data_IF_896713991067
#
_entry.id   IF_896713991067
#
_cell.length_a   1.000
_cell.length_b   1.000
_cell.length_c   1.000
_cell.angle_alpha   90.00
_cell.angle_beta   90.00
_cell.angle_gamma   90.00
#
_symmetry.space_group_name_H-M   'P 1'
#
loop_
_entity.id
_entity.type
_entity.pdbx_description
1 polymer ?
#
# COMPACT_ATOMS: atom_id res chain seq x y z
N UNK A 1 9.73 -13.37 5.36
CA UNK A 1 9.60 -14.46 6.12
C UNK A 1 8.77 -13.86 6.95
N UNK A 2 8.39 -12.93 7.56
CA UNK A 2 6.88 -12.58 8.31
C UNK A 2 5.94 -12.71 7.68
N UNK A 3 5.87 -12.17 6.26
CA UNK A 3 4.55 -12.05 5.57
C UNK A 3 4.34 -13.98 5.07
N UNK A 4 5.29 -14.55 5.18
CA UNK A 4 4.94 -16.21 4.76
C UNK A 4 4.12 -17.11 5.73
N UNK A 5 3.88 -16.10 6.80
CA UNK A 5 3.35 -16.77 8.29
C UNK A 5 2.29 -16.43 8.49
N UNK A 6 1.90 -15.08 7.87
CA UNK A 6 0.73 -14.17 8.35
C UNK A 6 -0.30 -14.80 7.68
N UNK A 7 -1.88 -14.88 8.41
CA UNK A 7 -2.78 -15.56 7.86
C UNK A 7 -3.52 -15.43 6.80
N UNK A 8 -3.34 -14.13 6.14
CA UNK A 8 -4.19 -13.94 5.39
C UNK A 8 -3.13 -14.15 3.88
N UNK A 9 -1.95 -13.64 4.35
CA UNK A 9 -0.98 -13.80 3.09
C UNK A 9 -1.15 -14.89 2.68
N UNK A 10 -0.89 -16.10 3.74
CA UNK A 10 -1.46 -17.88 3.34
C UNK A 10 -2.38 -18.02 2.56
N UNK A 11 -3.70 -17.48 2.69
CA UNK A 11 -4.87 -17.77 2.72
C UNK A 11 -5.10 -16.93 1.31
N UNK A 12 -4.21 -15.95 0.66
CA UNK A 12 -4.08 -15.08 -0.39
C UNK A 12 -3.42 -16.03 -1.22
N UNK A 13 -2.07 -16.85 -0.57
CA UNK A 13 -1.43 -17.63 -2.01
C UNK A 13 -2.17 -18.55 -2.60
N UNK A 14 -3.29 -19.45 -1.51
CA UNK A 14 -4.07 -20.12 -1.71
C UNK A 14 -4.99 -20.27 -2.50
N UNK A 15 -5.52 -18.85 -3.07
CA UNK A 15 -6.62 -18.70 -3.96
C UNK A 15 -6.38 -17.81 -5.08
N UNK A 16 -6.64 -18.27 -6.28
CA UNK A 16 -6.08 -17.35 -7.49
C UNK A 16 -7.50 -16.62 -7.31
N UNK A 17 -7.32 -15.34 -6.57
CA UNK A 17 -8.42 -13.95 -6.44
C UNK A 17 -7.35 -12.50 -6.57
N UNK A 18 -8.25 -11.65 -6.75
CA UNK A 18 -8.03 -10.17 -6.94
C UNK A 18 -6.89 -10.01 -5.91
N UNK A 19 -7.18 -10.24 -4.60
CA UNK A 19 -6.30 -10.21 -3.12
C UNK A 19 -4.85 -10.62 -3.38
N UNK A 20 -4.49 -11.86 -4.04
CA UNK A 20 -3.55 -12.53 -4.15
C UNK A 20 -2.60 -11.36 -5.34
N UNK A 21 -3.15 -10.49 -6.32
CA UNK A 21 -2.59 -9.67 -6.88
C UNK A 21 -2.30 -8.18 -6.32
N UNK A 22 -3.67 -8.01 -5.73
CA UNK A 22 -3.15 -7.01 -4.48
C UNK A 22 -1.84 -6.81 -3.45
N UNK A 23 -1.76 -8.14 -2.69
CA UNK A 23 -0.82 -8.24 -2.30
C UNK A 23 0.45 -8.26 -3.27
N UNK A 24 0.72 -8.65 -4.21
CA UNK A 24 1.83 -8.82 -5.04
C UNK A 24 2.22 -7.42 -5.44
N UNK A 25 1.50 -6.48 -5.61
CA UNK A 25 1.55 -4.83 -6.49
C UNK A 25 2.26 -4.15 -5.09
N UNK A 26 1.21 -4.51 -3.80
CA UNK A 26 2.10 -3.64 -2.61
C UNK A 26 3.31 -3.93 -2.67
N UNK A 27 3.90 -5.36 -2.82
CA UNK A 27 5.25 -6.24 -1.59
C UNK A 27 6.27 -5.34 -2.96
N UNK A 28 5.83 -5.58 -4.30
CA UNK A 28 6.61 -4.71 -5.22
C UNK A 28 6.59 -3.45 -5.25
N UNK A 29 5.96 -2.65 -4.88
CA UNK A 29 5.98 -1.39 -4.79
C UNK A 29 6.80 -0.95 -3.62
N UNK A 30 6.50 -1.90 -2.38
CA UNK A 30 7.64 -1.65 -1.27
C UNK A 30 8.93 -1.63 -1.85
N UNK A 31 9.20 -2.96 -2.62
CA UNK A 31 10.08 -3.52 -2.83
C UNK A 31 11.43 -2.20 -4.07
N UNK A 32 10.27 -2.22 -4.91
CA UNK A 32 11.16 -0.87 -5.62
C UNK A 32 11.41 0.32 -4.87
N UNK A 33 10.46 0.81 -3.75
CA UNK A 33 10.93 1.94 -2.67
C UNK A 33 12.20 1.43 -2.63
N UNK A 34 12.50 0.38 -1.82
CA UNK A 34 13.67 0.04 -0.98
C UNK A 34 14.51 -0.04 -1.80
N UNK A 35 14.63 -0.72 -3.36
CA UNK A 35 15.49 -0.21 -4.21
C UNK A 35 16.16 0.97 -5.10
N UNK A 36 15.48 1.73 -4.88
CA UNK A 36 15.00 3.42 -4.99
C UNK A 36 15.83 4.03 -3.92
N UNK A 37 15.66 3.84 -2.14
CA UNK A 37 16.22 4.31 -1.17
C UNK A 37 17.77 3.53 -1.22
N UNK A 38 18.16 2.44 -1.39
CA UNK A 38 19.15 1.56 -1.68
C UNK A 38 20.18 1.67 -2.74
N UNK A 39 19.77 1.79 -3.51
CA UNK A 39 20.29 2.27 -4.89
C UNK A 39 20.66 3.81 -5.16
N UNK A 40 20.11 4.22 -3.89
CA UNK A 40 19.79 5.83 -4.56
C UNK A 40 19.36 6.07 -6.42
N UNK A 41 19.35 5.74 -7.14
CA UNK A 41 19.50 5.66 -9.07
C UNK A 41 17.64 5.55 -8.89
N UNK A 42 17.47 7.01 -9.24
CA UNK A 42 15.90 7.44 -9.42
C UNK A 42 15.23 6.95 -10.54
N UNK A 43 15.51 6.13 -11.42
CA UNK A 43 14.91 5.22 -12.51
C UNK A 43 13.70 4.30 -11.72
N UNK A 44 14.46 3.67 -10.49
CA UNK A 44 13.43 3.05 -9.70
C UNK A 44 12.06 3.63 -9.97
N UNK A 45 11.59 4.92 -9.49
CA UNK A 45 10.81 5.46 -9.93
C UNK A 45 9.50 4.69 -10.99
N UNK A 46 10.72 4.56 -12.15
CA UNK A 46 9.24 3.82 -13.23
C UNK A 46 9.30 2.28 -12.53
N UNK A 47 9.45 2.15 -11.96
CA UNK A 47 9.20 0.77 -11.16
C UNK A 47 8.27 0.44 -10.43
N UNK A 48 8.26 1.52 -9.60
CA UNK A 48 6.99 2.03 -8.46
C UNK A 48 5.76 2.68 -9.37
N UNK A 49 5.78 3.54 -10.08
CA UNK A 49 5.15 3.87 -11.21
C UNK A 49 4.16 2.68 -12.10
N UNK A 50 4.64 1.94 -12.38
CA UNK A 50 4.53 0.63 -13.07
C UNK A 50 3.40 -0.53 -11.69
N UNK A 51 4.28 -0.95 -10.77
CA UNK A 51 3.56 -1.42 -9.71
C UNK A 51 1.91 -1.05 -9.22
N UNK A 52 2.31 0.34 -8.72
CA UNK A 52 1.36 1.60 -8.44
C UNK A 52 0.05 1.48 -9.51
N UNK A 53 0.47 1.11 -10.69
CA UNK A 53 -0.52 1.64 -12.03
C UNK A 53 -1.48 -0.13 -12.09
N UNK A 54 -0.64 -0.98 -12.24
CA UNK A 54 -1.02 -2.68 -12.04
C UNK A 54 -2.19 -3.17 -11.06
N UNK A 55 -1.59 -2.26 -9.59
CA UNK A 55 -2.02 -2.50 -8.43
C UNK A 55 -3.35 -1.82 -8.55
N UNK A 56 -3.37 -0.54 -9.53
CA UNK A 56 -4.98 0.32 -8.94
C UNK A 56 -6.23 -0.69 -10.13
N UNK A 57 -5.23 -1.18 -10.83
CA UNK A 57 -6.14 -1.94 -12.07
C UNK A 57 -6.64 -2.86 -11.29
N UNK A 58 -5.86 -3.65 -10.11
CA UNK A 58 -6.55 -4.47 -9.42
C UNK A 58 -7.37 -4.07 -8.20
N UNK A 59 -7.16 -2.84 -7.39
CA UNK A 59 -8.01 -2.60 -6.30
C UNK A 59 -7.60 -1.32 -6.18
N UNK A 60 -8.50 -0.27 -5.71
CA UNK A 60 -8.55 1.26 -5.10
C UNK A 60 -7.66 1.06 -3.87
N UNK A 61 -7.85 0.26 -3.36
CA UNK A 61 -6.95 0.53 -2.23
C UNK A 61 -5.27 0.54 -2.04
N UNK A 62 -4.98 0.57 -3.72
CA UNK A 62 -3.59 1.18 -3.72
C UNK A 62 -3.60 2.57 -3.22
N UNK A 63 -4.41 3.31 -3.60
CA UNK A 63 -4.46 4.91 -3.82
C UNK A 63 -3.83 5.26 -1.86
N UNK A 64 -4.15 4.52 -0.79
CA UNK A 64 -3.44 4.51 0.13
C UNK A 64 -2.19 4.52 0.80
N UNK A 65 -1.91 3.46 -0.47
CA UNK A 65 -0.18 3.22 -0.61
C UNK A 65 0.46 4.89 -1.15
N UNK A 66 -0.34 4.70 -2.45
CA UNK A 66 -0.05 6.33 -3.13
C UNK A 66 0.66 7.45 -1.91
N UNK A 67 -0.37 7.77 -1.19
CA UNK A 67 -0.68 8.88 -0.20
C UNK A 67 0.55 8.55 0.74
N UNK A 68 0.56 7.47 1.02
CA UNK A 68 1.65 7.01 2.42
C UNK A 68 3.26 7.48 1.35
N UNK A 69 3.57 6.47 0.28
CA UNK A 69 4.64 7.16 -0.79
C UNK A 69 4.93 8.60 -1.29
N UNK A 70 3.85 9.47 -0.70
CA UNK A 70 3.52 11.12 -1.27
C UNK A 70 4.17 11.39 0.06
N UNK A 71 3.66 11.07 0.96
CA UNK A 71 4.07 11.49 2.22
C UNK A 71 5.85 11.27 2.99
N UNK A 72 6.02 10.14 2.17
CA UNK A 72 7.13 9.64 2.00
C UNK A 72 8.06 10.21 1.96
N UNK A 73 7.68 10.74 0.79
CA UNK A 73 8.42 11.68 -0.02
C UNK A 73 8.75 13.05 0.67
N UNK A 74 7.37 13.75 0.91
CA UNK A 74 7.23 14.85 1.33
C UNK A 74 7.59 15.13 2.63
N UNK A 75 7.74 13.90 3.88
CA UNK A 75 8.51 14.09 5.38
C UNK A 75 10.10 13.96 5.35
N UNK A 76 10.60 13.71 4.38
CA UNK A 76 11.69 12.98 4.44
C UNK A 76 13.10 13.46 3.53
N UNK A 77 14.18 13.00 4.06
CA UNK A 77 15.08 13.53 2.92
C UNK A 77 15.25 12.90 1.26
N UNK A 78 14.28 11.85 1.12
CA UNK A 78 13.75 11.27 -0.24
C UNK A 78 12.91 12.53 -0.53
N UNK A 79 12.41 13.63 -0.38
CA UNK A 79 12.06 14.65 -1.26
C UNK A 79 13.19 15.22 -2.51
N UNK A 80 14.19 14.65 -2.13
CA UNK A 80 15.21 15.17 -3.33
C UNK A 80 14.61 14.35 -4.58
N UNK A 81 14.14 13.40 -4.56
CA UNK A 81 13.25 12.66 -6.12
C UNK A 81 12.60 13.28 -6.49
N UNK A 82 11.08 14.54 -5.76
CA UNK A 82 10.33 15.44 -6.22
C UNK A 82 10.98 16.27 -7.66
N UNK A 83 12.13 16.35 -7.65
CA UNK A 83 12.89 17.57 -8.86
C UNK A 83 13.46 15.85 -9.72
N UNK A 84 13.27 14.92 -9.50
CA UNK A 84 14.06 13.27 -10.66
C UNK A 84 13.09 13.73 -11.81
N UNK A 85 13.13 13.91 -13.39
CA UNK A 85 11.99 13.78 -13.79
C UNK A 85 11.65 12.20 -13.84
N UNK A 86 12.66 11.19 -13.37
CA UNK A 86 12.14 9.99 -13.25
C UNK A 86 10.98 9.38 -12.62
N UNK A 87 11.07 10.58 -11.24
CA UNK A 87 9.44 10.45 -10.67
C UNK A 87 8.46 10.70 -11.41
N UNK A 88 8.25 11.55 -12.54
CA UNK A 88 7.49 12.51 -12.94
C UNK A 88 6.74 11.21 -14.29
N UNK A 89 8.10 10.60 -14.77
CA UNK A 89 8.14 9.64 -15.80
C UNK A 89 7.38 8.00 -14.71
N UNK A 90 7.77 7.75 -13.98
CA UNK A 90 7.14 6.85 -12.81
C UNK A 90 5.51 7.19 -12.74
N UNK A 91 5.06 8.25 -12.46
CA UNK A 91 3.27 8.94 -12.44
C UNK A 91 3.19 8.85 -13.39
N UNK A 92 3.37 9.50 -15.02
CA UNK A 92 2.88 9.09 -16.18
C UNK A 92 2.46 7.79 -16.38
N UNK A 93 3.82 6.93 -16.20
CA UNK A 93 3.65 5.55 -16.46
C UNK A 93 2.61 4.86 -15.55
N UNK A 94 2.27 4.81 -14.31
CA UNK A 94 1.24 4.39 -13.65
C UNK A 94 0.05 5.23 -14.23
N UNK A 95 -0.42 6.18 -14.21
CA UNK A 95 -1.94 6.80 -14.76
C UNK A 95 -1.65 6.36 -16.54
N UNK A 96 -0.86 5.99 -17.35
CA UNK A 96 -1.43 5.24 -18.68
C UNK A 96 -1.56 3.99 -18.45
N UNK A 97 -0.73 3.21 -17.31
CA UNK A 97 -1.26 2.06 -16.99
C UNK A 97 -2.55 1.65 -16.77
N UNK A 98 -3.40 2.89 -15.75
CA UNK A 98 -4.58 2.74 -15.50
C UNK A 98 -5.50 3.95 -16.08
N UNK A 99 -5.09 4.17 -17.07
CA UNK A 99 -6.25 5.01 -17.61
C UNK A 99 -6.78 4.28 -18.71
N UNK A 100 -6.81 2.99 -19.28
CA UNK A 100 -8.13 2.25 -19.73
C UNK A 100 -9.39 2.03 -18.49
N UNK A 101 -9.07 1.79 -17.74
CA UNK A 101 -9.95 1.52 -16.69
C UNK A 101 -10.28 3.27 -16.10
N UNK A 102 -9.48 4.07 -16.45
CA UNK A 102 -10.39 5.93 -15.76
C UNK A 102 -11.63 6.05 -16.87
N UNK A 103 -10.63 5.77 -18.23
CA UNK A 103 -11.70 6.06 -19.01
C UNK A 103 -13.04 5.71 -19.33
N UNK A 104 -12.93 4.09 -18.91
CA UNK A 104 -14.23 3.11 -18.77
C UNK A 104 -14.77 3.89 -17.65
N UNK A 105 -14.47 4.15 -16.34
CA UNK A 105 -15.35 4.66 -15.35
C UNK A 105 -16.09 5.87 -15.64
N UNK A 106 -15.15 6.79 -15.97
CA UNK A 106 -15.82 7.97 -16.67
C UNK A 106 -17.25 7.62 -17.97
N UNK A 107 -16.91 7.00 -18.73
CA UNK A 107 -18.23 6.25 -19.67
C UNK A 107 -19.72 5.98 -18.62
N UNK A 108 -18.82 5.32 -17.70
CA UNK A 108 -20.09 4.39 -16.80
C UNK A 108 -20.57 5.37 -15.51
N UNK A 109 -20.39 6.59 -15.15
CA UNK A 109 -20.49 7.06 -14.64
C UNK A 109 -20.20 6.58 -13.13
N UNK A 110 -18.74 5.81 -13.21
CA UNK A 110 -18.51 6.27 -11.80
C UNK A 110 -18.87 4.80 -10.51
N UNK A 111 -19.33 3.70 -11.54
CA UNK A 111 -19.75 2.82 -10.99
C UNK A 111 -19.33 1.79 -9.98
N UNK A 112 -18.13 1.54 -10.06
CA UNK A 112 -17.49 1.44 -8.94
C UNK A 112 -17.25 2.25 -7.70
N UNK A 113 -17.21 3.34 -7.74
CA UNK A 113 -17.33 3.85 -6.68
C UNK A 113 -18.76 3.47 -5.57
N UNK A 114 -20.06 4.05 -6.60
CA UNK A 114 -21.10 3.49 -5.94
C UNK A 114 -21.17 1.86 -5.21
N UNK A 115 -20.38 0.89 -6.31
CA UNK A 115 -20.37 -0.23 -5.23
C UNK A 115 -19.91 -0.03 -4.42
N UNK A 116 -18.62 0.42 -4.48
CA UNK A 116 -17.43 0.61 -3.20
C UNK A 116 -18.60 1.34 -1.97
N UNK A 117 -19.09 2.11 -1.84
CA UNK A 117 -20.14 2.97 -1.11
C UNK A 117 -20.57 1.74 -0.50
N UNK A 118 -21.83 1.51 -1.41
CA UNK A 118 -22.85 0.36 -1.15
C UNK A 118 -22.25 -0.81 -0.24
N UNK A 119 -21.13 -1.75 -0.08
CA UNK A 119 -20.11 -2.51 0.27
C UNK A 119 -19.57 -1.65 1.10
N UNK A 120 -19.39 -1.06 1.44
CA UNK A 120 -18.57 -0.18 2.68
C UNK A 120 -19.74 0.56 3.63
N UNK A 121 -21.06 0.40 3.44
CA UNK A 121 -22.31 0.75 4.09
C UNK A 121 -22.43 -0.51 5.00
N UNK A 122 -22.88 -1.49 4.10
CA UNK A 122 -23.00 -3.29 4.30
C UNK A 122 -21.89 -3.28 5.38
N UNK A 123 -20.95 -3.16 5.09
CA UNK A 123 -19.73 -3.74 6.03
C UNK A 123 -20.12 -3.12 7.72
N UNK A 124 -20.18 -1.67 7.33
CA UNK A 124 -20.32 -1.10 8.57
C UNK A 124 -21.70 -1.91 9.50
N UNK A 125 -22.66 -2.06 8.40
CA UNK A 125 -23.70 -2.25 9.69
C UNK A 125 -23.61 -3.73 9.78
N UNK A 126 -23.06 -5.01 9.22
CA UNK A 126 -22.52 -5.77 9.95
C UNK A 126 -21.59 -6.04 10.90
N UNK A 127 -20.77 -4.63 11.61
CA UNK A 127 -19.88 -4.92 12.57
C UNK A 127 -18.22 -5.41 11.72
N UNK A 128 -18.40 -5.61 10.45
CA UNK A 128 -17.20 -6.21 9.78
C UNK A 128 -15.76 -5.66 10.07
N UNK A 129 -16.08 -3.85 10.61
CA UNK A 129 -15.32 -3.54 10.32
C UNK A 129 -14.62 -2.49 12.09
N UNK A 130 -15.31 -3.04 13.10
CA UNK A 130 -15.20 -2.96 14.64
C UNK A 130 -13.99 -3.16 15.03
N UNK A 131 -13.50 -4.32 14.69
CA UNK A 131 -12.34 -4.95 15.07
C UNK A 131 -10.99 -4.53 14.07
N UNK A 132 -11.25 -3.48 12.87
CA UNK A 132 -10.11 -3.34 12.45
C UNK A 132 -8.75 -2.97 13.18
N UNK A 133 -8.14 -2.60 14.30
CA UNK A 133 -7.37 -2.48 15.15
C UNK A 133 -6.52 -3.86 15.75
N UNK A 134 -7.09 -4.39 15.67
CA UNK A 134 -7.47 -5.41 16.68
C UNK A 134 -7.09 -6.89 15.49
N UNK A 135 -7.57 -6.94 14.44
CA UNK A 135 -7.60 -7.90 13.69
C UNK A 135 -5.94 -7.71 13.00
N UNK A 136 -5.18 -6.31 12.95
CA UNK A 136 -4.11 -6.32 12.16
C UNK A 136 -3.09 -7.09 13.39
N UNK A 137 -3.50 -7.73 14.80
CA UNK A 137 -2.35 -8.59 15.56
C UNK A 137 -2.87 -9.91 15.01
N UNK A 138 -4.44 -10.38 14.89
CA UNK A 138 -4.31 -11.55 15.45
C UNK A 138 -4.88 -11.93 13.61
N UNK A 139 -5.21 -11.24 12.98
CA UNK A 139 -5.84 -11.90 11.70
C UNK A 139 -4.80 -11.65 10.55
N UNK A 140 -4.48 -10.34 10.41
CA UNK A 140 -3.19 -9.92 9.19
C UNK A 140 -2.22 -10.29 9.46
N UNK A 141 -1.65 -10.12 10.47
CA UNK A 141 -0.35 -10.70 10.84
C UNK A 141 -0.22 -11.73 11.99
N UNK A 142 1.06 -12.77 12.07
CA UNK A 142 1.00 -13.05 13.43
C UNK A 142 0.91 -12.78 14.85
N UNK A 143 0.74 -12.64 15.75
CA UNK A 143 0.61 -12.30 16.69
C UNK A 143 2.53 -12.62 16.94
N UNK A 144 3.34 -13.43 16.79
CA UNK A 144 4.52 -13.67 16.99
C UNK A 144 5.61 -12.87 16.44
N UNK A 145 4.78 -12.38 15.42
CA UNK A 145 5.35 -11.17 14.27
C UNK A 145 5.46 -9.79 15.04
N UNK A 146 5.09 -9.12 15.80
CA UNK A 146 4.09 -7.98 16.26
C UNK A 146 5.45 -7.52 16.52
N UNK A 147 6.25 -8.10 17.96
CA UNK A 147 7.73 -7.89 18.02
C UNK A 147 8.09 -7.00 16.12
N UNK A 148 8.78 -7.84 15.78
CA UNK A 148 9.28 -7.92 14.35
C UNK A 148 9.03 -6.46 13.64
N UNK A 149 7.52 -6.16 13.73
CA UNK A 149 7.58 -4.82 12.77
C UNK A 149 7.16 -3.86 13.75
N UNK A 150 7.12 -3.66 15.06
CA UNK A 150 7.17 -2.81 15.82
C UNK A 150 8.59 -2.28 15.77
N UNK A 151 9.52 -3.43 16.19
CA UNK A 151 11.55 -2.76 16.13
C UNK A 151 11.35 -2.33 14.66
N UNK A 152 11.16 -2.99 13.65
CA UNK A 152 11.03 -2.41 11.91
C UNK A 152 10.90 -0.70 12.82
N UNK A 153 9.55 -0.50 12.49
CA UNK A 153 9.20 1.04 12.49
C UNK A 153 10.07 1.89 13.74
N UNK A 154 10.62 1.37 14.85
CA UNK A 154 11.01 1.75 15.83
C UNK A 154 12.68 1.96 15.18
N UNK A 155 13.05 1.27 14.38
CA UNK A 155 14.62 1.18 13.50
C UNK A 155 14.56 2.90 12.78
N UNK A 156 13.13 2.65 11.70
CA UNK A 156 12.95 3.34 10.56
C UNK A 156 13.00 5.10 11.50
N UNK A 157 12.17 5.41 12.46
CA UNK A 157 11.92 6.33 12.71
C UNK A 157 13.08 6.93 13.65
N UNK A 158 13.45 5.89 14.71
CA UNK A 158 14.39 6.32 15.60
C UNK A 158 15.90 6.64 15.66
N UNK A 159 16.29 5.71 14.60
CA UNK A 159 17.62 5.66 14.67
C UNK A 159 18.66 6.05 13.05
N UNK A 160 19.26 6.46 13.12
CA UNK A 160 20.51 7.36 12.44
C UNK A 160 20.25 6.48 10.88
N UNK A 161 20.27 5.30 10.69
CA UNK A 161 20.71 4.17 10.03
C UNK A 161 19.02 4.02 9.22
N UNK A 162 18.06 4.30 10.00
CA UNK A 162 16.97 3.89 9.45
C UNK A 162 16.63 5.15 9.06
N UNK A 163 17.22 6.60 9.06
CA UNK A 163 16.44 7.45 8.73
C UNK A 163 16.16 7.84 6.62
N UNK A 164 17.30 7.05 6.23
CA UNK A 164 17.16 6.52 4.61
C UNK A 164 16.03 5.94 4.38
N UNK A 165 15.35 5.30 5.03
CA UNK A 165 14.42 4.30 4.99
C UNK A 165 12.91 4.73 5.24
N UNK A 166 13.05 5.75 5.72
CA UNK A 166 11.90 6.68 6.72
C UNK A 166 10.62 6.56 5.56
N UNK A 167 10.91 6.63 4.34
CA UNK A 167 9.66 6.62 3.13
C UNK A 167 9.26 4.90 3.66
N UNK A 168 9.45 3.94 3.87
CA UNK A 168 8.83 2.66 3.97
C UNK A 168 8.03 2.83 4.71
N UNK A 169 8.44 3.13 6.60
CA UNK A 169 7.56 3.69 7.36
C UNK A 169 6.26 4.61 7.28
N UNK A 170 6.65 5.45 6.74
CA UNK A 170 5.12 6.63 5.80
C UNK A 170 4.54 5.33 4.80
N UNK A 171 4.74 4.78 4.25
CA UNK A 171 4.10 3.77 3.71
C UNK A 171 3.42 2.75 4.24
N UNK A 172 3.50 2.33 5.46
CA UNK A 172 2.76 1.28 6.61
C UNK A 172 1.56 2.66 7.37
N UNK A 173 2.50 3.86 7.90
CA UNK A 173 1.60 4.86 8.76
C UNK A 173 0.09 5.25 8.33
N UNK A 174 0.39 5.64 6.77
CA UNK A 174 -0.53 6.63 6.40
C UNK A 174 -1.54 5.38 5.98
N UNK A 175 -1.27 4.49 5.16
CA UNK A 175 -2.45 3.47 4.59
C UNK A 175 -3.26 3.13 6.45
N UNK A 176 -2.69 2.47 7.15
CA UNK A 176 -2.82 2.15 8.37
C UNK A 176 -4.09 3.35 8.90
N UNK A 177 -3.74 4.48 9.35
CA UNK A 177 -4.21 5.51 9.83
C UNK A 177 -5.58 5.81 9.36
N UNK A 178 -5.52 5.87 7.61
CA UNK A 178 -6.09 5.89 6.62
C UNK A 178 -7.45 5.16 6.49
N UNK A 179 -7.30 4.00 6.96
CA UNK A 179 -7.78 2.67 7.18
C UNK A 179 -8.92 2.83 8.49
N UNK A 180 -7.97 3.01 9.46
CA UNK A 180 -9.03 3.22 10.76
C UNK A 180 -9.95 4.22 10.98
N UNK A 181 -9.45 5.46 9.62
CA UNK A 181 -10.29 6.59 9.81
C UNK A 181 -11.48 5.94 8.77
N UNK A 182 -11.32 5.92 7.77
CA UNK A 182 -11.91 5.24 6.95
C UNK A 182 -12.89 3.91 7.56
N UNK A 183 -12.95 3.19 8.59
CA UNK A 183 -13.31 2.27 8.64
C UNK A 183 -13.00 0.80 7.95
N UNK A 184 -11.80 0.59 8.03
CA UNK A 184 -11.35 -0.74 6.80
C UNK A 184 -11.85 -1.95 7.57
N UNK A 185 -11.85 -2.65 6.70
CA UNK A 185 -11.91 -4.16 7.37
C UNK A 185 -10.39 -4.45 7.52
N UNK A 186 -10.34 -5.04 8.68
CA UNK A 186 -9.42 -5.74 9.01
C UNK A 186 -7.85 -6.59 8.23
N UNK A 187 -8.36 -7.05 7.26
CA UNK A 187 -7.19 -7.57 6.14
C UNK A 187 -6.91 -7.04 5.03
N UNK A 188 -7.42 -5.67 5.18
CA UNK A 188 -6.64 -4.64 4.11
C UNK A 188 -5.55 -3.90 4.22
N UNK A 189 -4.64 -4.58 5.32
CA UNK A 189 -3.60 -3.88 5.53
C UNK A 189 -2.57 -4.92 5.57
N UNK A 190 -2.90 -6.49 5.40
CA UNK A 190 -2.06 -7.32 5.34
C UNK A 190 -0.81 -7.50 3.85
N UNK A 191 -1.07 -6.65 2.98
CA UNK A 191 -0.01 -6.51 2.09
C UNK A 191 1.01 -5.34 2.52
N UNK A 192 0.70 -4.51 3.81
CA UNK A 192 1.66 -3.30 3.92
C UNK A 192 2.19 -3.90 5.21
#
# INVERSE_FOLDING_TARGET
MAAAIGGVALSAGTRLQYVSFDYLWWVAAAYFMVRLLASDDPRWCLAVGAAIGLGMLTKYTMMFLVVGIAAGFLFTPARRYLRSPWLWCGIALAFVIFLPNFLWQIRHHFVSLDFLKSIHARDIRLGLTDSFVLDQFWTATNPATVPLWLAGLFYLFATQDGKRYRPIGWMFIIPFLLFVIGRGRGYYMAPA
#
